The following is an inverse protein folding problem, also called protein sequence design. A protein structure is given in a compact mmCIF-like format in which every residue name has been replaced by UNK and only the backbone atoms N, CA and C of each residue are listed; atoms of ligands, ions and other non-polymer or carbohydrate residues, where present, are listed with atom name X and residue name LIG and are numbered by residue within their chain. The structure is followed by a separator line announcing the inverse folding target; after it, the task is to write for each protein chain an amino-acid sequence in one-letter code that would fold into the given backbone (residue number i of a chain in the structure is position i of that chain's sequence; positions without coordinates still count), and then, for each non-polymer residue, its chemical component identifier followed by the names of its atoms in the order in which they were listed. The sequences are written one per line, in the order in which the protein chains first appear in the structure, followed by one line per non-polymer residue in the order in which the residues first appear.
data_IF_380344681506
#
_entry.id   IF_380344681506
#
_cell.length_a   1.000
_cell.length_b   1.000
_cell.length_c   1.000
_cell.angle_alpha   90.00
_cell.angle_beta   90.00
_cell.angle_gamma   90.00
#
_symmetry.space_group_name_H-M   'P 1'
#
loop_
_entity.id
_entity.type
_entity.pdbx_description
1 polymer ?
#
# COMPACT_ATOMS: atom_id res chain seq x y z
N UNK A 1 10.88 3.41 37.09
CA UNK A 1 11.71 3.10 36.78
C UNK A 1 13.36 2.61 35.57
N UNK A 2 13.42 3.81 35.03
CA UNK A 2 14.53 3.54 33.49
C UNK A 2 15.39 2.69 33.55
N UNK A 3 15.20 1.42 32.90
CA UNK A 3 15.86 0.45 32.85
C UNK A 3 17.37 1.18 31.92
N UNK A 4 18.65 0.88 32.54
CA UNK A 4 20.22 1.39 31.86
C UNK A 4 20.19 0.18 30.85
N UNK A 5 20.57 0.92 29.43
CA UNK A 5 21.18 0.35 28.22
C UNK A 5 22.63 0.31 28.72
N UNK A 6 23.00 -0.96 29.23
CA UNK A 6 24.71 -1.31 28.54
C UNK A 6 24.72 -1.03 27.25
N UNK A 7 25.68 -0.33 26.61
CA UNK A 7 26.08 -0.59 24.86
C UNK A 7 27.28 -1.21 25.32
N UNK A 8 27.12 -2.40 24.78
CA UNK A 8 28.32 -3.34 24.39
C UNK A 8 29.56 -2.75 24.19
N UNK A 9 30.94 -2.43 24.64
CA UNK A 9 31.76 -1.90 24.18
C UNK A 9 32.93 -2.86 23.56
N UNK A 10 32.66 -4.09 22.92
CA UNK A 10 33.54 -4.87 22.47
C UNK A 10 33.10 -5.19 21.05
N UNK A 11 33.59 -4.27 20.14
CA UNK A 11 33.29 -4.57 18.72
C UNK A 11 34.23 -3.73 17.47
N UNK A 12 35.30 -2.85 18.05
CA UNK A 12 36.27 -1.71 17.14
C UNK A 12 37.64 -2.14 17.26
N UNK A 13 37.76 -3.65 17.21
CA UNK A 13 39.07 -3.74 17.47
C UNK A 13 40.05 -4.40 16.32
N UNK A 14 38.72 -4.74 15.33
CA UNK A 14 39.18 -5.33 13.67
C UNK A 14 39.09 -5.10 12.28
N UNK A 15 39.36 -3.81 12.17
CA UNK A 15 39.14 -3.05 10.78
C UNK A 15 39.75 -2.47 10.56
N UNK A 16 41.20 -2.80 10.73
CA UNK A 16 42.24 -1.92 10.02
C UNK A 16 43.61 -2.84 9.86
N UNK A 17 43.24 -3.83 9.43
CA UNK A 17 44.26 -5.14 8.75
C UNK A 17 43.30 -5.39 7.37
N UNK A 18 43.14 -4.45 6.21
CA UNK A 18 43.32 -4.78 4.83
C UNK A 18 42.87 -3.58 3.96
N UNK A 19 44.48 -3.19 4.22
CA UNK A 19 44.61 -2.36 2.85
C UNK A 19 46.05 -2.42 2.27
N UNK A 20 46.46 -3.61 1.87
CA UNK A 20 47.34 -3.78 1.65
C UNK A 20 47.95 -3.34 0.14
N UNK A 21 48.20 -2.15 -0.21
CA UNK A 21 48.36 -1.31 -1.49
C UNK A 21 50.05 -1.55 -2.00
N UNK A 22 50.18 -2.46 -3.01
CA UNK A 22 52.06 -1.76 -3.07
C UNK A 22 52.78 -1.16 -3.29
N UNK A 23 53.68 -0.86 -1.94
CA UNK A 23 54.14 0.35 -1.63
C UNK A 23 55.56 -0.06 -2.50
N UNK A 24 56.00 0.44 -3.78
CA UNK A 24 57.54 0.35 -4.44
C UNK A 24 58.26 0.23 -3.59
N UNK A 25 59.39 -0.19 -3.94
CA UNK A 25 60.82 -0.09 -2.86
C UNK A 25 61.74 0.99 -3.24
N UNK A 26 61.92 2.23 -2.51
CA UNK A 26 62.91 3.23 -2.29
C UNK A 26 63.74 2.79 -2.48
N UNK A 27 64.50 2.02 -3.21
CA UNK A 27 65.94 1.58 -3.91
C UNK A 27 66.80 3.01 -2.99
N UNK A 28 66.88 2.92 -1.89
CA UNK A 28 68.36 3.64 -1.10
C UNK A 28 69.54 3.38 -1.84
N UNK A 29 69.89 4.10 -2.87
CA UNK A 29 71.62 4.11 -3.63
C UNK A 29 72.34 4.45 -3.04
N UNK A 30 72.58 3.42 -1.94
CA UNK A 30 73.74 3.50 -1.08
C UNK A 30 75.49 4.18 -2.34
N UNK A 31 75.26 5.40 -2.80
CA UNK A 31 76.57 5.63 -3.52
C UNK A 31 77.77 5.51 -2.07
N UNK A 32 78.79 4.55 -2.41
CA UNK A 32 79.74 4.89 -1.33
C UNK A 32 80.65 5.29 -2.75
N UNK A 33 81.57 6.29 -2.23
CA UNK A 33 82.24 6.74 -2.98
C UNK A 33 83.34 6.45 -1.85
N UNK A 34 84.39 5.97 -2.10
CA UNK A 34 85.71 5.76 -1.72
C UNK A 34 86.60 6.82 -2.40
N UNK A 35 86.86 8.41 -1.68
CA UNK A 35 87.85 8.53 -2.38
C UNK A 35 88.87 8.88 -1.37
N UNK A 36 90.29 8.48 -1.89
CA UNK A 36 91.39 8.32 -1.06
C UNK A 36 91.96 9.79 -0.61
N UNK A 37 93.19 9.36 0.14
CA UNK A 37 93.64 10.38 0.42
C UNK A 37 94.65 11.09 -0.34
N UNK A 38 94.64 12.60 -0.23
CA UNK A 38 96.30 13.75 -0.23
C UNK A 38 95.92 14.43 0.92
N UNK A 39 97.33 14.14 1.20
CA UNK A 39 97.56 15.32 2.40
C UNK A 39 98.33 16.64 1.68
N UNK A 40 97.65 17.73 2.56
CA UNK A 40 98.40 19.22 2.11
C UNK A 40 97.59 20.04 3.76
N UNK A 41 99.32 20.14 4.63
CA UNK A 41 98.18 21.22 5.84
C UNK A 41 98.68 22.55 5.41
N UNK A 42 97.49 23.10 5.64
CA UNK A 42 97.29 25.00 6.14
C UNK A 42 96.35 24.88 6.63
N UNK A 43 97.07 25.09 7.57
CA UNK A 43 96.21 25.41 9.39
C UNK A 43 95.75 26.77 9.24
N UNK A 44 95.00 27.52 8.15
CA UNK A 44 94.57 28.69 8.55
C UNK A 44 93.54 28.19 9.15
N UNK A 45 93.21 29.38 10.57
CA UNK A 45 92.41 29.47 11.44
C UNK A 45 91.28 29.75 10.61
N UNK A 46 90.12 29.11 11.22
CA UNK A 46 89.00 29.55 10.41
C UNK A 46 88.38 30.79 11.07
N UNK A 47 88.32 32.10 10.24
CA UNK A 47 88.25 33.50 10.49
C UNK A 47 86.50 33.39 11.02
N UNK A 48 86.22 33.19 11.92
CA UNK A 48 84.94 33.52 13.13
C UNK A 48 83.88 34.22 13.25
N UNK A 49 84.54 35.36 11.54
CA UNK A 49 82.98 35.82 10.85
C UNK A 49 82.62 34.75 9.93
N UNK A 50 82.88 33.62 9.85
CA UNK A 50 82.27 32.72 8.45
C UNK A 50 81.33 31.76 9.18
N UNK A 51 81.61 31.59 10.49
CA UNK A 51 81.09 30.52 11.11
C UNK A 51 79.73 31.11 11.13
N UNK A 52 79.35 32.21 11.98
CA UNK A 52 78.32 33.08 12.12
C UNK A 52 77.25 32.99 10.58
N UNK A 53 77.92 33.26 9.66
CA UNK A 53 76.49 33.70 8.35
C UNK A 53 75.99 32.22 8.26
N UNK A 54 76.77 31.08 8.67
CA UNK A 54 76.60 29.80 8.10
C UNK A 54 75.73 29.93 9.28
N UNK A 55 75.71 30.05 10.37
CA UNK A 55 74.94 29.56 11.62
C UNK A 55 73.23 30.32 10.94
N UNK A 56 73.02 31.73 10.60
CA UNK A 56 72.33 32.45 10.88
C UNK A 56 71.11 31.91 9.42
N UNK A 57 72.36 31.38 7.85
CA UNK A 57 71.84 31.02 6.98
C UNK A 57 70.84 29.38 7.34
N UNK A 58 71.56 28.53 8.24
CA UNK A 58 70.81 27.39 9.00
C UNK A 58 69.40 27.59 9.58
N UNK A 59 69.63 28.96 10.63
CA UNK A 59 68.65 29.24 10.83
C UNK A 59 67.35 29.56 10.89
N UNK A 60 67.51 30.61 9.05
CA UNK A 60 66.40 30.74 8.71
C UNK A 60 65.58 29.58 7.45
N UNK A 61 67.11 28.80 7.54
CA UNK A 61 66.41 27.33 6.64
C UNK A 61 65.21 26.79 7.82
N UNK A 62 66.01 26.12 8.82
CA UNK A 62 64.99 25.65 9.96
C UNK A 62 63.31 26.42 10.38
N UNK A 63 63.71 27.78 10.17
CA UNK A 63 62.34 28.53 10.45
C UNK A 63 61.75 28.22 9.22
N UNK A 64 62.18 28.46 8.08
CA UNK A 64 61.48 28.09 6.48
C UNK A 64 60.58 26.63 6.58
N UNK A 65 61.42 26.13 6.98
CA UNK A 65 61.01 24.30 7.22
C UNK A 65 60.26 24.08 8.08
N UNK A 66 59.91 24.93 9.12
CA UNK A 66 58.87 24.88 10.12
C UNK A 66 57.47 25.15 9.68
N UNK A 67 57.64 26.88 9.42
CA UNK A 67 56.50 27.66 8.62
C UNK A 67 55.80 26.30 7.31
N UNK A 68 56.88 25.65 6.80
CA UNK A 68 56.34 25.13 5.38
C UNK A 68 55.45 23.55 6.27
N UNK A 69 56.00 23.02 7.38
CA UNK A 69 55.19 22.15 7.98
C UNK A 69 54.04 21.93 8.74
N UNK A 70 54.04 23.67 9.13
CA UNK A 70 52.94 24.27 9.88
C UNK A 70 52.03 24.48 9.21
N UNK A 71 52.26 24.88 7.34
CA UNK A 71 51.18 25.11 6.57
C UNK A 71 50.57 23.81 6.09
N UNK A 72 51.40 22.74 5.76
CA UNK A 72 51.08 21.31 5.37
C UNK A 72 49.78 20.93 6.47
N UNK A 73 50.12 20.84 7.60
CA UNK A 73 49.51 20.51 8.98
C UNK A 73 48.23 20.94 9.07
N UNK A 74 48.37 22.14 8.86
CA UNK A 74 46.54 23.21 8.62
C UNK A 74 45.80 22.79 7.90
N UNK A 75 46.44 22.64 6.09
CA UNK A 75 45.71 21.98 5.07
C UNK A 75 45.42 21.00 5.09
N UNK A 76 46.47 20.12 5.71
CA UNK A 76 45.85 18.67 6.27
C UNK A 76 44.85 18.66 6.90
N UNK A 77 44.66 19.21 8.10
CA UNK A 77 43.47 19.26 9.32
C UNK A 77 42.17 19.99 8.69
N UNK A 78 42.38 20.92 7.97
CA UNK A 78 41.43 21.33 7.22
C UNK A 78 40.91 20.33 6.14
N UNK A 79 41.64 19.59 5.79
CA UNK A 79 41.33 18.85 4.66
C UNK A 79 40.24 17.40 5.44
N UNK A 80 40.61 17.15 6.03
CA UNK A 80 40.11 16.32 7.26
C UNK A 80 38.75 16.43 7.83
N UNK A 81 38.86 18.04 8.23
CA UNK A 81 37.75 18.29 8.97
C UNK A 81 36.32 18.77 7.48
N UNK A 82 37.03 19.15 6.65
CA UNK A 82 35.73 18.91 5.63
C UNK A 82 35.51 17.62 4.68
N UNK A 83 36.36 16.77 4.95
CA UNK A 83 35.82 15.31 4.41
C UNK A 83 34.93 15.04 5.43
N UNK A 84 35.08 14.86 7.30
CA UNK A 84 34.28 14.48 8.00
C UNK A 84 32.67 15.42 7.91
N UNK A 85 32.76 16.83 7.93
CA UNK A 85 31.83 17.35 7.68
C UNK A 85 31.00 16.95 6.23
N UNK A 86 31.51 16.49 5.29
CA UNK A 86 31.03 16.45 3.82
C UNK A 86 30.97 15.06 3.73
N UNK A 87 31.47 13.76 3.92
CA UNK A 87 31.13 12.38 3.89
C UNK A 87 30.54 11.73 4.67
N UNK A 88 31.18 12.44 6.27
CA UNK A 88 29.99 11.35 7.60
C UNK A 88 29.11 12.49 7.56
N UNK A 89 28.97 13.80 7.82
CA UNK A 89 27.93 14.41 8.60
C UNK A 89 26.19 14.39 7.87
N UNK A 90 27.03 14.79 6.69
CA UNK A 90 25.75 15.40 5.54
C UNK A 90 24.43 14.23 5.01
N UNK A 91 25.39 12.81 4.99
CA UNK A 91 24.64 11.86 5.24
C UNK A 91 23.42 11.28 6.32
N UNK A 92 23.80 11.61 7.81
CA UNK A 92 23.50 11.50 8.60
C UNK A 92 22.24 12.87 9.10
N UNK A 93 22.37 13.76 8.42
CA UNK A 93 21.43 14.56 8.18
C UNK A 93 20.39 14.67 7.38
N UNK A 94 20.99 14.42 5.71
CA UNK A 94 19.97 13.28 5.28
C UNK A 94 18.78 12.80 5.85
N UNK A 95 19.46 11.65 6.19
CA UNK A 95 18.23 10.56 6.89
C UNK A 95 17.63 11.18 8.14
N UNK A 96 18.56 11.67 9.11
CA UNK A 96 17.32 12.58 10.23
C UNK A 96 16.43 13.32 9.63
N UNK A 97 16.16 14.47 8.51
CA UNK A 97 15.24 14.98 8.04
C UNK A 97 14.49 14.41 6.99
N UNK A 98 14.24 12.93 6.59
CA UNK A 98 13.78 12.49 5.89
C UNK A 98 13.07 11.39 6.94
N UNK A 99 13.62 11.06 8.02
CA UNK A 99 12.98 10.11 9.04
C UNK A 99 11.83 10.98 9.70
N UNK A 100 12.58 12.12 10.31
CA UNK A 100 11.28 13.61 10.20
C UNK A 100 10.42 14.03 9.23
N UNK A 101 10.58 13.96 8.52
CA UNK A 101 9.84 13.61 7.25
C UNK A 101 8.80 12.86 6.85
N UNK A 102 8.97 11.80 7.19
CA UNK A 102 7.69 10.33 6.99
C UNK A 102 7.16 9.99 8.45
N UNK A 103 7.71 10.76 9.70
CA UNK A 103 7.02 10.94 11.01
C UNK A 103 5.73 11.63 10.89
N UNK A 104 5.74 13.19 10.48
CA UNK A 104 5.24 14.14 10.13
C UNK A 104 3.91 13.33 9.01
N UNK A 105 4.21 12.62 7.78
CA UNK A 105 3.33 12.27 6.91
C UNK A 105 2.51 11.15 7.72
N UNK A 106 3.01 10.09 8.48
CA UNK A 106 2.16 9.14 9.40
C UNK A 106 1.51 9.83 9.94
N UNK A 107 2.18 10.95 11.01
CA UNK A 107 0.68 12.08 11.66
C UNK A 107 0.11 12.34 11.10
N UNK A 108 0.35 13.18 9.91
CA UNK A 108 -0.74 13.75 9.17
C UNK A 108 -1.77 12.34 8.82
N UNK A 109 -1.75 11.13 8.44
CA UNK A 109 -1.95 10.26 7.98
C UNK A 109 -3.04 9.70 8.86
N UNK A 110 -2.65 9.66 10.31
CA UNK A 110 -3.68 9.22 10.99
C UNK A 110 -4.55 10.47 12.12
N UNK A 111 -3.96 11.30 12.08
CA UNK A 111 -5.01 12.78 11.72
C UNK A 111 -5.93 12.55 11.19
N UNK A 112 -5.63 12.30 9.52
CA UNK A 112 -6.55 12.40 8.80
C UNK A 112 -7.68 11.39 8.65
N UNK A 113 -7.31 10.15 8.84
CA UNK A 113 -8.04 8.95 9.57
C UNK A 113 -9.00 9.15 10.79
N UNK A 114 -8.58 10.04 11.55
CA UNK A 114 -9.20 10.42 13.31
C UNK A 114 -10.26 10.86 12.97
N UNK A 115 -9.84 11.81 12.07
CA UNK A 115 -11.23 13.41 11.50
C UNK A 115 -11.94 12.29 10.93
N UNK A 116 -11.57 11.26 9.70
CA UNK A 116 -12.42 10.88 9.04
C UNK A 116 -13.45 9.87 9.55
N UNK A 117 -12.92 8.99 10.46
CA UNK A 117 -13.57 8.70 11.53
C UNK A 117 -14.49 9.13 12.20
N UNK A 118 -14.62 10.08 12.89
CA UNK A 118 -14.98 11.19 13.81
C UNK A 118 -16.47 11.95 12.89
N UNK A 119 -15.98 12.24 12.00
CA UNK A 119 -17.07 12.90 10.64
C UNK A 119 -18.36 11.47 10.50
N UNK A 120 -17.33 10.43 10.09
CA UNK A 120 -18.38 9.10 10.20
C UNK A 120 -19.30 8.53 11.12
N UNK A 121 -18.39 8.69 12.59
CA UNK A 121 -19.21 8.39 13.64
C UNK A 121 -20.16 9.66 13.55
N UNK A 122 -20.24 10.52 13.77
CA UNK A 122 -21.20 11.74 13.62
C UNK A 122 -22.40 11.81 12.50
N UNK A 123 -21.91 11.43 11.60
CA UNK A 123 -22.58 11.34 10.28
C UNK A 123 -23.46 10.00 10.03
N UNK A 124 -22.94 8.91 11.06
CA UNK A 124 -23.62 7.71 10.78
C UNK A 124 -25.02 7.47 11.91
N UNK A 125 -24.64 8.01 13.31
CA UNK A 125 -25.77 8.83 14.67
C UNK A 125 -26.83 9.33 14.13
N UNK A 126 -26.10 10.23 13.81
CA UNK A 126 -27.31 11.31 12.69
C UNK A 126 -27.99 10.93 11.57
N UNK A 127 -27.53 9.35 11.11
CA UNK A 127 -28.28 8.87 9.91
C UNK A 127 -29.18 7.88 10.70
N UNK A 128 -28.83 6.92 11.18
CA UNK A 128 -29.52 6.13 11.88
C UNK A 128 -31.05 6.71 12.72
N UNK A 129 -31.13 7.71 13.08
CA UNK A 129 -31.80 8.41 14.01
C UNK A 129 -32.94 8.60 12.80
N UNK A 130 -32.89 8.95 11.81
CA UNK A 130 -33.85 9.69 10.40
C UNK A 130 -34.47 8.66 9.38
N UNK A 131 -33.96 7.18 9.28
CA UNK A 131 -34.87 6.76 8.29
C UNK A 131 -34.43 5.10 8.71
N UNK A 132 -35.07 4.64 9.26
CA UNK A 132 -35.84 3.25 9.19
C UNK A 132 -35.94 2.52 7.96
N UNK A 133 -35.78 2.92 6.87
CA UNK A 133 -35.50 2.32 5.56
C UNK A 133 -34.26 2.33 4.80
N UNK A 134 -33.21 3.16 5.41
CA UNK A 134 -31.96 3.04 4.71
C UNK A 134 -31.23 1.78 5.12
N UNK A 135 -31.70 1.73 6.68
CA UNK A 135 -30.85 0.39 7.41
C UNK A 135 -31.28 -1.01 6.70
N UNK A 136 -32.38 -0.79 6.71
CA UNK A 136 -33.27 -2.22 5.99
C UNK A 136 -33.02 -2.62 4.53
N UNK A 137 -32.35 -1.70 3.89
CA UNK A 137 -32.24 -1.47 2.52
C UNK A 137 -31.13 -2.47 2.89
N UNK A 138 -29.79 -1.73 3.44
CA UNK A 138 -28.42 -2.45 3.61
C UNK A 138 -28.59 -3.48 4.42
N UNK A 139 -29.64 -4.30 5.38
CA UNK A 139 -29.95 -5.37 5.81
C UNK A 139 -30.05 -6.28 4.39
N UNK A 140 -31.21 -5.93 3.61
CA UNK A 140 -31.66 -6.92 2.56
C UNK A 140 -30.57 -7.00 1.71
N UNK A 141 -29.18 -5.77 1.46
CA UNK A 141 -28.51 -5.94 0.48
C UNK A 141 -27.32 -7.16 0.99
N UNK A 142 -26.97 -7.18 2.49
CA UNK A 142 -26.08 -7.83 3.26
C UNK A 142 -26.69 -8.94 2.70
N UNK A 143 -28.30 -9.41 3.30
CA UNK A 143 -28.73 -10.88 3.18
C UNK A 143 -28.63 -11.24 1.68
N UNK A 144 -28.54 -10.53 0.88
CA UNK A 144 -29.02 -11.63 -0.66
C UNK A 144 -27.10 -11.37 -0.64
N UNK A 145 -26.32 -10.80 -0.48
CA UNK A 145 -24.63 -10.54 -1.00
C UNK A 145 -24.09 -12.39 0.26
N UNK A 146 -24.76 -12.27 1.19
CA UNK A 146 -24.86 -13.77 2.19
C UNK A 146 -25.57 -15.03 1.61
N UNK A 147 -26.25 -15.00 0.87
CA UNK A 147 -27.15 -16.40 0.46
C UNK A 147 -26.66 -16.96 -0.62
N UNK A 148 -25.38 -16.55 -0.95
CA UNK A 148 -24.39 -17.72 -2.15
C UNK A 148 -22.68 -17.60 -1.52
N UNK A 149 -22.99 -17.50 -0.42
CA UNK A 149 -21.51 -17.02 0.36
C UNK A 149 -21.46 -18.79 1.09
N UNK A 150 -20.45 -19.33 0.12
CA UNK A 150 -20.10 -20.19 1.43
C UNK A 150 -19.26 -19.99 2.69
N UNK A 151 -19.50 -20.69 3.56
CA UNK A 151 -18.91 -20.65 4.72
C UNK A 151 -17.32 -20.89 4.61
N UNK A 152 -16.55 -20.34 5.29
CA UNK A 152 -15.11 -21.09 5.58
C UNK A 152 -14.92 -22.52 5.85
N UNK A 153 -14.26 -23.26 5.00
CA UNK A 153 -14.44 -24.42 5.18
C UNK A 153 -14.29 -24.99 6.76
N UNK A 154 -13.28 -24.13 7.66
CA UNK A 154 -13.29 -24.59 9.27
C UNK A 154 -14.78 -24.25 9.63
N UNK A 155 -15.72 -23.83 9.26
CA UNK A 155 -17.07 -23.66 9.95
C UNK A 155 -18.07 -24.51 9.09
N UNK A 156 -19.27 -24.77 10.39
CA UNK A 156 -19.59 -25.53 9.81
C UNK A 156 -21.43 -24.85 11.11
N UNK A 157 -22.75 -24.79 10.23
CA UNK A 157 -23.70 -24.57 10.95
C UNK A 157 -24.22 -25.33 11.70
N UNK A 158 -24.69 -25.24 12.74
CA UNK A 158 -25.29 -26.01 13.63
C UNK A 158 -26.29 -25.53 13.93
N UNK A 159 -27.65 -26.39 13.60
CA UNK A 159 -29.42 -26.53 13.66
C UNK A 159 -29.94 -26.96 15.07
N UNK A 160 -30.49 -26.29 16.03
CA UNK A 160 -30.93 -27.39 16.79
C UNK A 160 -32.50 -26.54 17.08
N UNK A 161 -33.07 -27.83 17.17
CA UNK A 161 -34.44 -27.90 17.65
C UNK A 161 -34.97 -26.94 18.33
N UNK A 162 -35.66 -25.83 18.02
CA UNK A 162 -36.25 -24.85 18.97
C UNK A 162 -34.65 -23.29 19.28
N UNK A 163 -33.96 -23.58 19.03
CA UNK A 163 -32.88 -22.41 19.38
C UNK A 163 -32.05 -21.98 17.85
N UNK A 164 -31.70 -20.59 17.60
CA UNK A 164 -30.92 -20.45 16.45
C UNK A 164 -29.79 -20.85 16.05
N UNK A 165 -29.53 -20.82 14.79
CA UNK A 165 -28.43 -21.70 14.55
C UNK A 165 -27.06 -21.05 15.17
N UNK A 166 -26.26 -21.85 15.62
CA UNK A 166 -24.97 -21.41 16.06
C UNK A 166 -24.28 -21.73 14.89
N UNK A 167 -22.62 -20.99 15.03
CA UNK A 167 -21.53 -21.92 13.88
C UNK A 167 -20.47 -22.40 14.53
N UNK A 168 -19.60 -23.11 14.61
CA UNK A 168 -19.05 -24.28 15.45
C UNK A 168 -17.62 -24.51 14.11
N UNK A 169 -16.57 -23.95 14.57
CA UNK A 169 -15.17 -23.69 14.13
C UNK A 169 -14.54 -25.98 13.98
N UNK A 170 -14.56 -26.18 12.59
CA UNK A 170 -14.32 -27.97 13.31
C UNK A 170 -12.67 -27.91 13.43
N UNK A 171 -11.99 -27.19 13.09
CA UNK A 171 -10.69 -27.24 13.29
C UNK A 171 -9.98 -26.53 14.99
N UNK A 172 -10.78 -25.53 15.42
CA UNK A 172 -10.68 -25.07 16.63
C UNK A 172 -11.49 -25.24 18.27
N UNK A 173 -12.73 -25.77 17.58
CA UNK A 173 -13.65 -26.16 18.59
C UNK A 173 -14.30 -25.27 19.10
N UNK A 174 -14.07 -24.02 18.53
CA UNK A 174 -14.75 -22.33 18.87
C UNK A 174 -16.44 -22.58 18.42
N UNK A 175 -16.87 -22.25 19.17
CA UNK A 175 -18.75 -21.88 18.97
C UNK A 175 -18.91 -20.63 18.92
N UNK A 176 -19.68 -19.81 18.26
CA UNK A 176 -20.06 -18.67 17.98
C UNK A 176 -21.53 -18.56 17.58
N UNK A 177 -22.35 -17.60 18.14
CA UNK A 177 -23.38 -17.29 17.70
C UNK A 177 -23.51 -16.12 16.42
N UNK A 178 -22.33 -15.61 16.30
CA UNK A 178 -22.23 -14.84 15.18
C UNK A 178 -21.80 -15.39 13.87
N UNK A 179 -22.59 -14.59 12.59
CA UNK A 179 -21.81 -15.45 11.50
C UNK A 179 -20.41 -15.25 11.57
N UNK A 180 -19.36 -16.23 11.00
CA UNK A 180 -17.73 -16.03 11.05
C UNK A 180 -17.14 -14.97 9.91
N UNK A 181 -17.94 -14.18 9.57
CA UNK A 181 -17.65 -13.50 8.48
C UNK A 181 -18.59 -12.11 8.86
N UNK A 182 -18.70 -11.88 10.19
CA UNK A 182 -19.29 -10.58 10.78
C UNK A 182 -18.85 -9.47 10.80
N UNK A 183 -17.53 -9.79 11.29
CA UNK A 183 -16.11 -8.22 11.12
C UNK A 183 -16.55 -7.77 9.53
N UNK A 184 -16.95 -8.64 8.72
CA UNK A 184 -17.11 -8.06 7.05
C UNK A 184 -18.32 -7.66 6.67
N UNK A 185 -19.30 -8.28 7.38
CA UNK A 185 -20.88 -7.52 7.29
C UNK A 185 -20.60 -6.27 7.49
N UNK A 186 -19.85 -5.69 9.13
CA UNK A 186 -20.01 -4.90 9.51
C UNK A 186 -19.25 -3.51 8.61
N UNK A 187 -18.42 -4.02 8.49
CA UNK A 187 -17.71 -3.23 7.14
C UNK A 187 -18.06 -3.09 5.75
N UNK A 188 -18.96 -3.78 5.23
CA UNK A 188 -19.61 -3.77 4.31
C UNK A 188 -21.13 -2.83 4.42
N UNK A 189 -21.64 -3.03 5.79
CA UNK A 189 -22.74 -2.25 5.73
C UNK A 189 -22.47 -0.75 6.12
N UNK A 190 -21.33 -0.20 6.28
CA UNK A 190 -20.63 1.15 6.32
C UNK A 190 -20.22 1.40 4.89
N UNK A 191 -20.01 0.53 4.08
CA UNK A 191 -19.86 0.70 2.70
C UNK A 191 -20.66 1.35 1.65
N UNK A 192 -22.26 -0.20 2.10
CA UNK A 192 -22.89 0.28 1.63
C UNK A 192 -24.06 1.23 1.38
N UNK A 193 -24.12 1.69 3.42
CA UNK A 193 -24.72 3.47 3.28
C UNK A 193 -23.91 4.44 2.49
N UNK A 194 -22.64 4.29 2.50
CA UNK A 194 -21.74 5.26 2.16
C UNK A 194 -22.53 5.54 0.51
N UNK A 195 -22.35 3.87 -0.10
CA UNK A 195 -22.63 4.25 -1.29
C UNK A 195 -23.97 4.43 -2.00
N UNK A 196 -25.43 3.97 -0.91
CA UNK A 196 -25.96 4.34 -1.13
C UNK A 196 -26.56 6.33 -0.87
N UNK A 197 -25.82 6.88 -0.16
CA UNK A 197 -26.14 8.42 -0.20
C UNK A 197 -25.01 9.38 -1.18
N UNK A 198 -24.97 7.84 -2.53
CA UNK A 198 -24.31 9.13 -3.72
C UNK A 198 -25.38 8.69 -4.76
N UNK A 199 -25.69 9.80 -5.54
CA UNK A 199 -26.19 9.53 -6.71
C UNK A 199 -25.74 8.62 -7.40
N UNK A 200 -27.29 7.73 -8.28
CA UNK A 200 -26.88 6.67 -9.13
C UNK A 200 -25.72 6.33 -10.25
N UNK A 201 -25.25 7.13 -10.70
CA UNK A 201 -24.04 7.44 -11.43
C UNK A 201 -22.91 7.49 -10.80
N UNK A 202 -22.61 8.18 -9.70
CA UNK A 202 -21.89 8.26 -8.63
C UNK A 202 -21.68 7.07 -7.73
N UNK A 203 -22.40 6.06 -7.41
CA UNK A 203 -22.42 5.22 -6.66
C UNK A 203 -22.33 3.60 -8.08
N UNK A 204 -22.35 3.79 -8.95
CA UNK A 204 -22.15 2.81 -9.88
C UNK A 204 -20.67 2.83 -10.16
N UNK A 205 -19.70 3.95 -10.28
CA UNK A 205 -18.47 4.01 -10.18
C UNK A 205 -17.72 3.83 -9.06
N UNK A 206 -18.54 4.14 -7.92
CA UNK A 206 -18.01 3.84 -6.54
C UNK A 206 -18.59 1.93 -6.42
N UNK A 207 -19.39 1.53 -6.39
CA UNK A 207 -19.27 0.21 -6.69
C UNK A 207 -18.29 -0.88 -7.55
N UNK A 208 -18.31 -0.36 -8.90
CA UNK A 208 -17.26 -0.43 -9.48
C UNK A 208 -16.05 -0.38 -9.05
N UNK A 209 -15.55 0.20 -8.83
CA UNK A 209 -13.88 0.90 -7.75
C UNK A 209 -13.39 -0.51 -7.21
N UNK A 210 -14.99 -0.86 -5.89
CA UNK A 210 -15.18 -1.41 -4.81
C UNK A 210 -14.71 -2.70 -5.27
N UNK A 211 -15.37 -3.48 -6.37
CA UNK A 211 -15.62 -4.61 -6.95
C UNK A 211 -14.09 -5.10 -7.45
N UNK A 212 -13.09 -3.89 -7.97
CA UNK A 212 -11.90 -4.06 -8.81
C UNK A 212 -11.23 -3.79 -7.38
N UNK A 213 -11.20 -3.43 -6.79
CA UNK A 213 -10.39 -3.29 -4.94
C UNK A 213 -10.55 -4.57 -4.36
N UNK A 214 -11.63 -5.09 -4.65
CA UNK A 214 -11.71 -6.29 -3.50
C UNK A 214 -11.59 -7.34 -4.65
N UNK A 215 -11.38 -7.45 -5.91
CA UNK A 215 -10.91 -8.64 -6.39
C UNK A 215 -9.50 -8.72 -6.75
N UNK A 216 -8.93 -7.51 -6.79
CA UNK A 216 -7.11 -7.08 -7.02
C UNK A 216 -6.56 -7.92 -5.00
N UNK A 217 -7.48 -7.50 -3.91
CA UNK A 217 -7.11 -7.94 -2.47
C UNK A 217 -6.90 -9.70 -2.71
N UNK A 218 -8.06 -10.12 -3.25
CA UNK A 218 -8.67 -11.65 -3.31
C UNK A 218 -7.34 -12.26 -3.78
N UNK A 219 -6.90 -11.82 -4.92
CA UNK A 219 -5.61 -12.35 -5.64
C UNK A 219 -4.40 -12.24 -4.99
N UNK A 220 -4.07 -10.61 -4.52
CA UNK A 220 -2.66 -10.40 -3.45
C UNK A 220 -3.03 -11.61 -2.51
N UNK A 221 -4.08 -12.01 -1.54
CA UNK A 221 -4.02 -12.50 -0.68
C UNK A 221 -4.11 -13.76 -0.73
N UNK A 222 -4.70 -14.60 -1.85
CA UNK A 222 -4.36 -16.04 -2.32
C UNK A 222 -2.95 -16.28 -2.83
N UNK A 223 -2.27 -15.25 -3.40
CA UNK A 223 -1.31 -15.24 -3.65
C UNK A 223 -0.23 -15.81 -3.07
N UNK A 224 -0.10 -15.12 -2.03
CA UNK A 224 0.36 -14.94 -0.14
C UNK A 224 0.46 -16.53 0.27
N UNK A 225 -0.06 -17.80 -0.44
CA UNK A 225 -0.08 -18.89 -0.15
C UNK A 225 0.50 -19.96 -1.12
N UNK A 226 1.40 -20.62 -0.95
CA UNK A 226 2.30 -22.28 -1.42
C UNK A 226 1.76 -22.97 -0.90
N UNK A 227 1.73 -24.46 -1.44
CA UNK A 227 1.60 -25.85 -1.22
C UNK A 227 3.36 -26.37 -0.49
N UNK A 228 3.27 -27.15 0.80
CA UNK A 228 4.54 -27.75 1.07
C UNK A 228 3.90 -28.93 1.16
N UNK A 229 5.16 -29.78 1.36
CA UNK A 229 5.04 -31.27 1.99
C UNK A 229 6.07 -32.07 2.81
N UNK A 230 5.02 -32.17 4.01
CA UNK A 230 6.17 -32.69 5.49
C UNK A 230 6.36 -33.94 4.85
N UNK A 231 7.64 -34.13 4.37
CA UNK A 231 8.57 -34.58 4.62
C UNK A 231 8.22 -36.31 5.78
N UNK A 232 7.22 -36.14 6.48
CA UNK A 232 7.28 -37.31 7.70
C UNK A 232 6.01 -38.15 7.24
N UNK A 233 5.18 -37.70 6.81
CA UNK A 233 3.90 -37.74 6.46
C UNK A 233 3.36 -37.91 4.77
N UNK A 234 4.33 -37.44 3.93
CA UNK A 234 3.52 -36.77 2.57
C UNK A 234 3.09 -36.55 2.30
N UNK A 235 2.00 -36.03 3.60
CA UNK A 235 1.03 -35.03 3.21
C UNK A 235 1.21 -33.13 2.76
N UNK A 236 0.30 -33.39 1.97
CA UNK A 236 0.41 -31.57 1.33
C UNK A 236 0.08 -30.86 2.46
N UNK A 237 0.51 -29.73 2.55
CA UNK A 237 0.19 -28.32 3.78
C UNK A 237 0.24 -27.05 2.90
N UNK A 238 -0.89 -26.02 3.45
CA UNK A 238 -0.63 -25.15 2.74
C UNK A 238 0.82 -23.89 3.71
N UNK A 239 1.09 -23.35 3.12
CA UNK A 239 2.07 -22.11 4.15
C UNK A 239 1.70 -20.57 3.50
N UNK A 240 1.41 -19.57 4.48
CA UNK A 240 1.67 -18.31 4.12
C UNK A 240 2.65 -17.72 3.78
N UNK A 241 3.29 -17.43 3.03
CA UNK A 241 4.23 -16.54 2.83
C UNK A 241 5.21 -15.11 3.59
N UNK A 242 4.13 -14.79 4.21
CA UNK A 242 4.31 -13.40 4.88
C UNK A 242 4.29 -13.84 6.75
N UNK A 243 3.34 -14.19 7.35
CA UNK A 243 3.37 -14.43 8.13
C UNK A 243 4.01 -16.20 8.90
N UNK A 244 3.79 -16.92 8.06
CA UNK A 244 4.97 -18.05 8.12
C UNK A 244 3.63 -19.17 8.67
N UNK A 245 2.66 -18.54 9.10
CA UNK A 245 1.00 -19.46 9.23
C UNK A 245 1.14 -20.91 8.31
N UNK A 246 0.62 -21.73 8.67
CA UNK A 246 0.46 -23.15 7.65
C UNK A 246 -1.39 -23.62 8.29
N UNK A 247 -1.32 -24.02 6.90
CA UNK A 247 -2.67 -24.80 7.70
C UNK A 247 -2.75 -26.27 6.30
N UNK A 248 -4.16 -27.21 6.87
CA UNK A 248 -4.01 -28.49 6.06
C UNK A 248 -4.92 -28.12 4.98
N UNK A 249 -6.15 -27.34 5.85
CA UNK A 249 -7.13 -26.90 4.81
C UNK A 249 -7.04 -25.94 3.54
N UNK A 250 -7.27 -26.27 2.14
CA UNK A 250 -6.82 -25.13 1.23
C UNK A 250 -7.52 -23.60 1.07
N UNK A 251 -6.65 -22.78 1.44
CA UNK A 251 -6.86 -21.67 1.23
C UNK A 251 -7.76 -20.86 0.29
N UNK A 252 -8.58 -21.72 -1.07
CA UNK A 252 -9.19 -21.26 -1.44
C UNK A 252 -10.58 -21.32 -0.67
N UNK A 253 -10.88 -22.75 0.55
CA UNK A 253 -12.31 -22.67 0.76
C UNK A 253 -12.15 -21.99 2.46
N UNK A 254 -10.47 -20.82 2.59
CA UNK A 254 -10.83 -20.50 4.21
C UNK A 254 -10.90 -19.54 4.09
N UNK A 255 -9.81 -18.48 2.83
CA UNK A 255 -9.57 -17.26 2.89
C UNK A 255 -10.68 -16.25 1.45
N UNK A 256 -11.12 -17.27 0.78
CA UNK A 256 -11.87 -16.42 -0.12
C UNK A 256 -13.67 -16.03 -0.20
N UNK A 257 -13.73 -16.74 0.91
CA UNK A 257 -15.83 -16.89 1.55
C UNK A 257 -15.57 -15.26 1.62
N UNK A 258 -14.93 -14.38 2.33
CA UNK A 258 -14.66 -13.25 2.88
C UNK A 258 -14.90 -12.65 1.70
N UNK A 259 -13.58 -12.45 0.46
CA UNK A 259 -13.59 -11.95 -0.60
C UNK A 259 -15.17 -11.49 -1.70
N UNK A 260 -15.44 -13.23 -1.27
CA UNK A 260 -16.51 -13.53 -2.23
C UNK A 260 -17.78 -12.85 -2.04
N UNK A 261 -18.07 -12.80 -0.52
CA UNK A 261 -19.45 -11.45 0.11
C UNK A 261 -18.43 -10.31 -0.34
N UNK A 262 -17.43 -9.32 -0.35
CA UNK A 262 -17.15 -8.53 -0.20
C UNK A 262 -17.81 -8.38 -2.12
N UNK A 263 -17.32 -8.82 -3.11
CA UNK A 263 -17.70 -8.57 -4.64
C UNK A 263 -18.75 -8.71 -4.43
N UNK A 264 -19.30 -9.72 -4.01
CA UNK A 264 -21.25 -9.79 -3.90
C UNK A 264 -21.95 -8.72 -3.51
N UNK A 265 -21.44 -8.21 -2.75
CA UNK A 265 -22.41 -6.30 -2.10
C UNK A 265 -21.88 -5.86 -3.33
N UNK A 266 -20.84 -5.64 -3.39
CA UNK A 266 -19.87 -4.50 -4.58
C UNK A 266 -21.21 -4.43 -5.99
N UNK A 267 -21.39 -5.68 -6.32
CA UNK A 267 -22.01 -6.17 -7.62
C UNK A 267 -23.45 -5.70 -7.46
N UNK A 268 -24.26 -5.95 -6.54
CA UNK A 268 -25.56 -5.55 -5.70
C UNK A 268 -25.47 -3.98 -5.93
N UNK A 269 -24.44 -3.48 -5.13
CA UNK A 269 -24.49 -1.37 -5.24
C UNK A 269 -24.63 -1.22 -6.56
N UNK A 270 -23.92 -2.27 -7.55
CA UNK A 270 -23.74 -1.59 -8.80
C UNK A 270 -25.07 -1.78 -9.41
N UNK A 271 -25.76 -2.65 -9.25
CA UNK A 271 -27.08 -3.15 -9.85
C UNK A 271 -28.60 -2.03 -9.77
N UNK A 272 -28.30 -0.99 -10.67
CA UNK A 272 -29.61 -0.06 -10.10
C UNK A 272 -31.12 -0.47 -9.88
N UNK A 273 -31.46 -1.93 -10.85
CA UNK A 273 -32.68 -2.23 -10.99
C UNK A 273 -32.67 -2.79 -10.22
N UNK A 274 -31.81 -3.25 -9.35
CA UNK A 274 -31.98 -4.07 -8.06
C UNK A 274 -31.99 -3.63 -6.84
N UNK A 275 -31.67 -2.53 -6.99
CA UNK A 275 -31.58 -0.95 -5.72
C UNK A 275 -33.06 -0.38 -5.98
N UNK A 276 -33.55 -0.31 -7.27
CA UNK A 276 -35.07 0.53 -7.73
C UNK A 276 -35.91 -0.44 -6.75
N UNK A 277 -35.72 -2.01 -6.92
CA UNK A 277 -36.94 -2.89 -6.75
C UNK A 277 -36.80 -2.86 -5.07
N UNK A 278 -35.53 -2.88 -4.43
CA UNK A 278 -35.77 -2.41 -2.64
C UNK A 278 -36.30 -1.13 -2.28
N UNK A 279 -35.56 -0.38 -3.15
CA UNK A 279 -36.67 1.06 -2.35
C UNK A 279 -38.22 0.98 -2.90
N UNK A 280 -38.80 0.65 -3.84
CA UNK A 280 -39.98 0.49 -4.55
C UNK A 280 -41.29 -0.46 -3.56
N UNK A 281 -40.25 -1.74 -3.06
CA UNK A 281 -41.03 -3.09 -2.53
C UNK A 281 -41.62 -2.39 -0.47
N UNK A 282 -41.11 -1.17 -0.42
CA UNK A 282 -41.38 -0.76 0.78
C UNK A 282 -42.68 0.14 1.00
N UNK A 283 -43.03 0.43 -0.11
CA UNK A 283 -44.77 0.92 0.14
C UNK A 283 -45.42 -0.02 0.07
N UNK A 284 -46.02 -0.83 1.00
CA UNK A 284 -47.05 -1.53 1.22
C UNK A 284 -48.34 -0.79 0.43
N UNK A 285 -48.87 -1.49 -0.40
CA UNK A 285 -50.26 -1.35 -1.34
C UNK A 285 -51.28 -1.03 -0.09
N UNK A 286 -51.51 0.69 -0.13
CA UNK A 286 -52.35 1.31 0.41
C UNK A 286 -53.68 0.71 0.69
N UNK A 287 -54.23 0.05 1.20
CA UNK A 287 -55.57 -0.82 1.32
C UNK A 287 -56.88 0.39 0.81
N UNK A 288 -56.85 1.09 0.74
CA UNK A 288 -57.48 2.55 0.09
C UNK A 288 -57.66 2.06 -0.89
N UNK A 289 -56.75 1.59 -2.18
CA UNK A 289 -57.37 1.25 -3.79
C UNK A 289 -58.29 -0.24 -3.54
N UNK A 290 -58.58 -0.75 -2.43
CA UNK A 290 -59.16 -2.72 -2.58
C UNK A 290 -60.10 -2.60 -2.66
N UNK A 291 -61.04 -1.08 -2.23
CA UNK A 291 -62.70 -1.39 -1.87
C UNK A 291 -63.20 -0.72 -3.30
N UNK A 292 -62.41 0.54 -4.29
CA UNK A 292 -62.72 0.86 -5.59
C UNK A 292 -62.74 -0.16 -6.60
N UNK A 293 -62.08 -0.81 -6.58
CA UNK A 293 -61.84 -1.98 -7.77
C UNK A 293 -62.60 -2.94 -8.01
N UNK A 294 -63.75 -3.15 -7.30
CA UNK A 294 -64.79 -3.92 -6.73
C UNK A 294 -65.86 -3.64 -7.00
N UNK A 295 -66.46 -2.90 -6.50
CA UNK A 295 -67.38 -1.75 -7.10
C UNK A 295 -68.08 -1.20 -8.42
N UNK A 296 -66.19 -1.01 -9.11
CA UNK A 296 -66.58 -0.71 -11.00
C UNK A 296 -66.83 -1.84 -11.37
N UNK A 297 -66.34 -3.20 -11.46
CA UNK A 297 -66.81 -4.23 -11.79
C UNK A 297 -68.47 -4.75 -11.97
N UNK A 298 -68.75 -4.48 -10.37
CA UNK A 298 -70.56 -4.94 -10.33
C UNK A 298 -71.17 -3.45 -10.89
N UNK A 299 -71.37 -2.84 -10.73
CA UNK A 299 -72.09 -1.32 -11.04
C UNK A 299 -72.39 -1.43 -12.69
N UNK A 300 -71.37 -2.01 -13.61
CA UNK A 300 -71.66 -1.92 -15.11
C UNK A 300 -71.41 -0.50 -15.33
N UNK A 301 -70.85 0.43 -15.08
CA UNK A 301 -70.80 1.61 -15.06
C UNK A 301 -69.40 2.18 -16.31
N UNK A 302 -69.66 2.20 -17.33
CA UNK A 302 -68.88 2.79 -18.68
C UNK A 302 -67.99 3.52 -18.25
N UNK A 303 -66.86 4.12 -18.12
CA UNK A 303 -66.25 4.68 -18.29
C UNK A 303 -66.52 5.53 -19.65
N UNK A 304 -66.42 6.59 -19.25
CA UNK A 304 -66.89 7.44 -20.24
C UNK A 304 -65.11 8.39 -20.82
N UNK A 305 -64.82 8.08 -21.82
CA UNK A 305 -63.72 8.33 -22.31
C UNK A 305 -63.64 10.22 -22.28
N UNK A 306 -62.55 10.56 -21.81
CA UNK A 306 -62.09 11.79 -22.17
C UNK A 306 -61.03 11.75 -22.88
N UNK A 307 -61.46 11.69 -24.34
CA UNK A 307 -60.38 12.42 -25.36
C UNK A 307 -61.40 13.65 -25.53
N UNK A 308 -60.29 14.68 -25.86
CA UNK A 308 -60.71 15.51 -27.00
C UNK A 308 -60.73 16.74 -26.86
N UNK A 309 -59.53 17.63 -27.38
CA UNK A 309 -59.22 19.09 -27.24
C UNK A 309 -57.80 19.59 -26.20
N UNK A 310 -56.57 19.53 -26.70
CA UNK A 310 -56.29 20.84 -27.58
C UNK A 310 -55.23 20.65 -28.22
N UNK A 311 -55.16 21.18 -29.53
CA UNK A 311 -53.94 21.23 -30.25
C UNK A 311 -52.36 21.70 -29.85
N UNK A 312 -51.18 21.52 -30.46
CA UNK A 312 -50.74 21.98 -31.45
C UNK A 312 -49.84 23.15 -31.55
N UNK A 313 -48.72 23.56 -31.41
CA UNK A 313 -47.96 24.31 -31.76
C UNK A 313 -46.53 23.51 -32.01
N UNK A 314 -46.24 24.05 -33.44
CA UNK A 314 -45.00 23.84 -34.60
C UNK A 314 -43.67 24.95 -34.20
N UNK A 315 -42.70 24.64 -33.83
CA UNK A 315 -41.74 25.06 -33.90
C UNK A 315 -40.21 24.50 -34.08
N UNK A 316 -39.75 23.82 -35.30
CA UNK A 316 -39.23 24.44 -36.31
C UNK A 316 -37.75 25.12 -35.97
N UNK A 317 -36.72 25.17 -35.42
CA UNK A 317 -35.64 25.85 -36.31
C UNK A 317 -34.57 24.81 -36.02
N UNK A 318 -33.44 24.59 -36.60
CA UNK A 318 -31.68 25.01 -36.78
C UNK A 318 -30.57 24.64 -35.62
N UNK A 319 -30.03 23.33 -35.47
CA UNK A 319 -28.59 23.67 -36.41
C UNK A 319 -27.70 22.53 -36.28
N UNK A 320 -27.27 22.03 -37.94
CA UNK A 320 -26.07 21.68 -37.91
C UNK A 320 -25.07 22.37 -37.62
N UNK A 321 -24.07 21.83 -37.02
CA UNK A 321 -22.67 21.94 -36.86
C UNK A 321 -21.47 20.67 -37.24
N UNK A 322 -21.68 20.65 -38.28
CA UNK A 322 -20.12 20.29 -38.47
C UNK A 322 -19.19 20.11 -37.66
N UNK A 323 -18.36 19.43 -37.51
CA UNK A 323 -17.02 19.71 -36.69
C UNK A 323 -15.88 19.12 -37.71
N UNK A 324 -14.62 19.38 -37.99
CA UNK A 324 -13.67 19.31 -39.25
C UNK A 324 -13.19 18.24 -38.53
N UNK A 325 -13.16 16.66 -38.90
CA UNK A 325 -11.85 15.84 -39.25
C UNK A 325 -10.39 16.68 -39.63
N UNK A 326 -9.48 16.74 -38.67
CA UNK A 326 -8.14 16.77 -39.08
C UNK A 326 -7.42 15.63 -38.37
N UNK A 327 -6.38 15.55 -39.69
CA UNK A 327 -5.65 14.36 -39.69
C UNK A 327 -4.52 14.16 -38.49
N UNK A 328 -4.01 13.17 -38.01
CA UNK A 328 -3.03 13.61 -37.39
C UNK A 328 -2.26 12.05 -38.38
N UNK A 329 -1.31 12.21 -39.12
CA UNK A 329 -0.01 11.27 -39.52
C UNK A 329 0.38 10.83 -37.85
N UNK A 330 0.58 9.42 -38.34
CA UNK A 330 1.71 8.88 -38.67
C UNK A 330 3.00 8.70 -38.39
N UNK A 331 3.32 8.58 -37.02
CA UNK A 331 4.89 8.67 -36.63
C UNK A 331 4.43 7.05 -35.81
N UNK A 332 4.81 5.64 -36.60
CA UNK A 332 5.41 4.57 -36.33
C UNK A 332 7.02 4.72 -35.46
N UNK A 333 7.12 5.02 -34.31
CA UNK A 333 8.63 4.35 -33.51
C UNK A 333 8.47 3.20 -33.21
N UNK A 334 9.49 2.43 -33.32
CA UNK A 334 9.92 0.92 -32.80
C UNK A 334 9.84 0.88 -31.00
N UNK A 335 8.48 0.39 -30.48
CA UNK A 335 8.54 -0.42 -29.46
C UNK A 335 9.42 -1.90 -29.55
N UNK A 336 10.78 -1.63 -28.85
CA UNK A 336 11.21 -2.70 -29.07
C UNK A 336 10.06 -3.58 -27.80
N UNK A 337 10.41 -4.87 -28.05
CA UNK A 337 9.30 -6.08 -27.20
C UNK A 337 10.35 -6.34 -25.68
N UNK A 338 10.08 -5.45 -24.40
CA UNK A 338 10.03 -6.04 -23.49
C UNK A 338 9.43 -7.18 -22.89
N UNK A 339 9.31 -8.49 -23.72
CA UNK A 339 8.69 -9.83 -22.84
C UNK A 339 8.64 -9.54 -21.38
N UNK A 340 7.54 -9.10 -20.86
CA UNK A 340 6.91 -9.11 -19.35
C UNK A 340 6.39 -10.10 -19.27
N UNK A 341 7.38 -10.77 -18.11
CA UNK A 341 6.96 -12.44 -17.69
C UNK A 341 5.61 -12.11 -16.64
N UNK A 342 4.70 -11.33 -16.54
CA UNK A 342 4.10 -10.95 -15.58
C UNK A 342 2.15 -11.70 -16.22
N UNK A 343 2.51 -12.51 -17.09
CA UNK A 343 1.25 -13.22 -17.72
C UNK A 343 0.81 -14.63 -16.85
N UNK A 344 0.99 -14.18 -15.52
CA UNK A 344 0.49 -15.68 -14.28
C UNK A 344 -0.81 -15.25 -13.81
N UNK A 345 -1.38 -14.03 -14.34
CA UNK A 345 -2.49 -13.54 -13.52
C UNK A 345 -4.52 -14.16 -14.40
N UNK A 346 -4.37 -15.32 -15.37
CA UNK A 346 -5.77 -15.53 -15.81
C UNK A 346 -6.46 -16.85 -15.23
N UNK A 347 -5.37 -17.20 -14.41
CA UNK A 347 -5.63 -18.50 -13.30
C UNK A 347 -6.83 -17.91 -12.29
N UNK A 348 -6.68 -17.20 -11.57
CA UNK A 348 -7.21 -16.50 -10.66
C UNK A 348 -8.45 -15.82 -10.78
N UNK A 349 -8.74 -14.79 -11.76
CA UNK A 349 -9.87 -14.66 -12.41
C UNK A 349 -10.92 -15.49 -12.88
N UNK A 350 -10.05 -16.94 -13.55
CA UNK A 350 -11.14 -17.77 -14.23
C UNK A 350 -11.43 -18.66 -12.67
N UNK A 351 -10.43 -18.91 -11.64
CA UNK A 351 -11.79 -18.95 -10.08
C UNK A 351 -13.05 -18.66 -9.65
N UNK A 352 -12.37 -17.59 -9.70
CA UNK A 352 -13.72 -16.22 -9.31
C UNK A 352 -15.00 -16.80 -10.00
N UNK A 353 -14.65 -16.89 -11.58
CA UNK A 353 -15.73 -16.87 -12.27
C UNK A 353 -16.58 -18.32 -12.60
N UNK A 354 -15.35 -19.28 -12.42
CA UNK A 354 -15.93 -20.54 -12.29
C UNK A 354 -16.64 -21.23 -10.98
N UNK A 355 -16.63 -20.47 -9.88
CA UNK A 355 -17.17 -20.60 -8.73
C UNK A 355 -18.57 -20.01 -8.76
N UNK A 356 -19.13 -19.77 -9.90
CA UNK A 356 -20.79 -19.28 -9.78
C UNK A 356 -21.59 -19.97 -10.72
N UNK A 357 -20.76 -21.46 -11.16
CA UNK A 357 -21.64 -22.52 -11.82
C UNK A 357 -21.95 -23.66 -11.59
N UNK A 358 -21.65 -24.08 -9.94
CA UNK A 358 -22.00 -25.16 -9.45
C UNK A 358 -23.55 -25.23 -8.26
N UNK A 359 -24.39 -25.77 -8.50
CA UNK A 359 -25.81 -25.60 -7.74
C UNK A 359 -25.63 -26.56 -6.76
#
# INVERSE_FOLDING_TARGET
MPAVLLIDSHRWAGALRQQGGPMAPAVVEKRSTEQTCASSGDNLCPDPESDKADKESHLRGLQRVVLEVRQVLREELESRLRRVMTEEMLPLRLDLVQRQQQVQQMQLQEHLRAVWNSVLVLSVEAYWAGTVSEGEVVRKILDNALSGVPLPISWEVIESEGSPPFFNNKTTGETTWDHPLHEHLEELSALALRCLALKSNERWQAAKLLRQRFQAEAVREYRCWYTAEDSSSGSCYFCHTTTGEAMWEHPAGVVLPQFYLKIRCAELLQDNDYLRGLFEAEDPPTPEGRIGRTISKLLGLRSVSKDSLTSQAQLSACSTASFPSEGLDDDSEDEKGIESEDEAAPEVALLVDSWSLEP
#
